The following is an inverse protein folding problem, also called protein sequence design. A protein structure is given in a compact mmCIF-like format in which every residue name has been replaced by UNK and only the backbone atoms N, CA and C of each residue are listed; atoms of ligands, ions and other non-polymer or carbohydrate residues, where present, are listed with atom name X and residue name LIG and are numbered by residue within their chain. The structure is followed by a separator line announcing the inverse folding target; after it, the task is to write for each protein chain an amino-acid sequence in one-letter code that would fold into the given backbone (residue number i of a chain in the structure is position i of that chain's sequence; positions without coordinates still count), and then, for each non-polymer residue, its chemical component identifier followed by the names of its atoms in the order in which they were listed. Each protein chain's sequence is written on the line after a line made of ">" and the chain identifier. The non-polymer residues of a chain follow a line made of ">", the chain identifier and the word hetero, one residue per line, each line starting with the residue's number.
data_IF_560617670836
#
_entry.id   IF_560617670836
#
_cell.length_a   1.000
_cell.length_b   1.000
_cell.length_c   1.000
_cell.angle_alpha   90.00
_cell.angle_beta   90.00
_cell.angle_gamma   90.00
#
_symmetry.space_group_name_H-M   'P 1'
#
loop_
_entity.id
_entity.type
_entity.pdbx_description
1 polymer ?
#
# COMPACT_ATOMS: atom_id res chain seq x y z
N UNK A 1 14.68 14.99 13.45
CA UNK A 1 14.35 16.59 13.92
C UNK A 1 15.56 17.04 13.38
N UNK A 2 16.88 17.17 14.10
CA UNK A 2 17.79 17.66 13.60
C UNK A 2 18.07 17.76 11.72
N UNK A 3 17.41 16.91 11.58
CA UNK A 3 17.38 16.72 10.23
C UNK A 3 17.07 17.64 9.40
N UNK A 4 15.81 17.45 9.33
CA UNK A 4 14.76 18.34 9.26
C UNK A 4 15.26 19.98 8.93
N UNK A 5 15.76 20.37 10.71
CA UNK A 5 16.27 21.93 10.57
C UNK A 5 17.07 22.04 9.85
N UNK A 6 18.42 21.18 9.85
CA UNK A 6 19.54 21.65 8.98
C UNK A 6 18.87 21.78 7.14
N UNK A 7 18.19 21.07 6.88
CA UNK A 7 17.28 20.67 5.35
C UNK A 7 17.10 21.95 5.04
N UNK A 8 15.94 22.39 5.82
CA UNK A 8 15.14 23.66 5.76
C UNK A 8 16.12 25.17 6.05
N UNK A 9 17.10 24.75 6.36
CA UNK A 9 18.52 25.76 6.86
C UNK A 9 19.31 25.62 5.32
N UNK A 10 18.83 24.78 3.94
CA UNK A 10 19.21 25.09 2.60
C UNK A 10 20.27 23.80 2.86
N UNK A 11 20.67 23.25 3.76
CA UNK A 11 21.33 21.51 3.94
C UNK A 11 20.94 20.69 2.94
N UNK A 12 21.91 20.15 2.05
CA UNK A 12 21.47 18.85 1.64
C UNK A 12 22.35 17.99 2.17
N UNK A 13 20.95 16.70 2.42
CA UNK A 13 21.33 15.39 3.28
C UNK A 13 20.80 14.54 2.32
N UNK A 14 21.80 13.84 2.59
CA UNK A 14 22.08 12.04 2.29
C UNK A 14 21.90 11.70 3.11
N UNK A 15 20.80 10.38 3.29
CA UNK A 15 20.49 9.57 4.47
C UNK A 15 20.70 7.90 3.58
N UNK A 16 21.48 7.38 4.65
CA UNK A 16 20.74 5.93 3.71
C UNK A 16 20.64 5.53 5.08
N UNK A 17 20.00 4.38 4.58
CA UNK A 17 19.19 3.75 6.01
C UNK A 17 18.71 2.27 5.17
N UNK A 18 17.82 1.49 5.78
CA UNK A 18 17.19 0.06 5.25
C UNK A 18 15.75 0.12 5.87
N UNK A 19 15.36 1.43 6.83
CA UNK A 19 14.01 1.40 7.50
C UNK A 19 13.27 2.37 6.54
N UNK A 20 12.32 2.13 5.19
CA UNK A 20 11.56 1.94 4.58
C UNK A 20 10.97 3.41 4.95
N UNK A 21 10.18 3.18 5.92
CA UNK A 21 9.23 4.28 6.83
C UNK A 21 9.97 5.58 7.21
N UNK A 22 11.05 5.35 7.61
CA UNK A 22 11.93 6.81 7.43
C UNK A 22 12.01 7.51 6.67
N UNK A 23 12.48 6.30 5.03
CA UNK A 23 12.66 7.50 4.28
C UNK A 23 11.55 8.05 3.32
N UNK A 24 10.25 7.00 3.69
CA UNK A 24 9.47 7.60 2.95
C UNK A 24 9.21 9.11 3.59
N UNK A 25 9.13 9.14 5.11
CA UNK A 25 8.65 10.13 5.55
C UNK A 25 9.94 11.64 5.84
N UNK A 26 10.86 11.04 5.61
CA UNK A 26 12.18 12.10 5.69
C UNK A 26 12.55 12.58 4.38
N UNK A 27 12.42 11.59 3.15
CA UNK A 27 13.72 12.12 2.12
C UNK A 27 12.37 12.61 0.86
N UNK A 28 12.99 13.90 0.42
CA UNK A 28 12.20 14.39 -1.17
C UNK A 28 12.28 13.21 -2.28
N UNK A 29 13.75 12.75 -1.87
CA UNK A 29 14.18 11.70 -3.16
C UNK A 29 14.68 10.63 -2.72
N UNK A 30 14.43 9.40 -3.25
CA UNK A 30 14.95 8.19 -3.11
C UNK A 30 15.96 7.40 -4.36
N UNK A 31 16.97 6.66 -3.74
CA UNK A 31 17.24 5.79 -4.38
C UNK A 31 17.35 4.53 -3.93
N UNK A 32 16.79 3.30 -4.65
CA UNK A 32 16.62 1.83 -4.04
C UNK A 32 17.78 1.16 -4.65
N UNK A 33 18.76 0.75 -3.83
CA UNK A 33 19.84 -0.41 -3.87
C UNK A 33 19.34 -1.64 -3.94
N UNK A 34 19.50 -2.83 -4.68
CA UNK A 34 19.12 -3.64 -4.58
C UNK A 34 20.49 -4.63 -5.01
N UNK A 35 21.05 -5.41 -4.37
CA UNK A 35 22.50 -6.27 -4.39
C UNK A 35 23.71 -5.19 -4.96
N UNK A 36 23.93 -4.24 -4.66
CA UNK A 36 25.06 -3.07 -5.29
C UNK A 36 24.38 -2.70 -6.24
N UNK A 37 23.30 -2.71 -7.15
CA UNK A 37 22.50 -2.56 -8.70
C UNK A 37 21.13 -0.99 -7.68
N UNK A 38 21.94 0.06 -8.43
CA UNK A 38 20.24 1.07 -8.28
C UNK A 38 19.67 0.88 -9.11
N UNK A 39 18.76 0.07 -8.67
CA UNK A 39 16.79 -0.34 -9.54
C UNK A 39 15.80 0.82 -9.53
N UNK A 40 15.86 1.80 -8.86
CA UNK A 40 15.38 2.98 -8.64
C UNK A 40 15.88 4.73 -8.10
N UNK A 41 15.45 5.43 -8.81
CA UNK A 41 15.97 6.87 -8.17
C UNK A 41 14.72 7.80 -9.07
N UNK A 42 14.38 8.04 -7.83
CA UNK A 42 12.75 9.26 -8.09
C UNK A 42 12.18 9.74 -6.79
N UNK A 43 11.51 10.65 -7.52
CA UNK A 43 10.92 11.17 -6.22
C UNK A 43 10.03 9.84 -5.31
N UNK A 44 9.57 10.82 -3.98
CA UNK A 44 9.56 9.65 -2.89
C UNK A 44 7.74 9.72 -3.71
N UNK A 45 7.49 10.91 -4.05
CA UNK A 45 5.84 10.71 -4.61
C UNK A 45 5.52 9.94 -5.74
N UNK A 46 6.88 10.28 -6.48
CA UNK A 46 6.16 9.41 -8.22
C UNK A 46 7.06 7.80 -8.07
N UNK A 47 7.95 7.43 -6.49
CA UNK A 47 7.49 6.33 -6.47
C UNK A 47 6.68 5.59 -5.67
N UNK A 48 5.68 6.68 -4.74
CA UNK A 48 4.72 5.82 -4.54
C UNK A 48 3.31 5.69 -4.96
N UNK A 49 3.39 6.43 -6.61
CA UNK A 49 2.21 6.96 -7.07
C UNK A 49 2.87 5.77 -8.49
N UNK A 50 3.65 4.68 -8.95
CA UNK A 50 3.65 3.30 -9.22
C UNK A 50 3.02 2.52 -9.18
N UNK A 51 2.64 2.26 -7.58
CA UNK A 51 1.79 1.36 -7.07
C UNK A 51 -0.05 1.23 -7.48
N UNK A 52 -0.17 0.66 -8.12
CA UNK A 52 -2.04 0.96 -8.57
C UNK A 52 -2.64 0.35 -7.60
N UNK A 53 -1.77 -0.57 -6.95
CA UNK A 53 -2.70 -1.97 -6.35
C UNK A 53 -3.23 -0.34 -4.53
N UNK A 54 -4.34 -1.17 -4.27
CA UNK A 54 -4.77 -0.69 -3.05
C UNK A 54 -5.27 -1.61 -2.14
N UNK A 55 -4.86 -1.94 -0.82
CA UNK A 55 -5.44 -2.31 0.43
C UNK A 55 -6.72 -1.75 1.19
N UNK A 56 -7.47 -2.75 1.05
CA UNK A 56 -8.93 -2.47 2.06
C UNK A 56 -8.97 -3.41 2.93
N UNK A 57 -9.24 -2.99 4.41
CA UNK A 57 -9.70 -3.80 5.18
C UNK A 57 -11.49 -3.57 5.62
N UNK A 58 -12.13 -4.85 5.54
CA UNK A 58 -13.59 -4.21 5.83
C UNK A 58 -14.38 -5.40 6.91
N UNK A 59 -14.48 -4.76 7.87
CA UNK A 59 -15.04 -5.05 9.45
C UNK A 59 -17.14 -5.89 9.33
N UNK A 60 -17.19 -6.38 9.42
CA UNK A 60 -18.64 -7.32 9.05
C UNK A 60 -19.13 -7.84 10.07
N UNK A 61 -20.70 -7.62 10.23
CA UNK A 61 -21.32 -8.02 11.25
C UNK A 61 -21.38 -9.63 11.63
N UNK A 62 -20.84 -10.33 10.46
CA UNK A 62 -20.97 -12.10 10.45
C UNK A 62 -19.62 -12.25 9.73
N UNK A 63 -19.16 -13.40 10.26
CA UNK A 63 -17.74 -14.18 9.67
C UNK A 63 -18.12 -14.74 7.84
N UNK A 64 -17.24 -13.99 7.01
CA UNK A 64 -17.31 -14.34 5.81
C UNK A 64 -16.75 -15.28 4.98
N UNK A 65 -16.99 -16.51 4.08
CA UNK A 65 -17.36 -17.53 3.65
C UNK A 65 -17.09 -17.09 2.23
N UNK A 66 -16.73 -16.22 1.71
CA UNK A 66 -16.24 -15.70 0.11
C UNK A 66 -15.46 -16.30 -0.10
N UNK A 67 -15.45 -17.40 -1.44
CA UNK A 67 -14.90 -18.09 -2.14
C UNK A 67 -13.82 -16.81 -3.18
N UNK A 68 -12.17 -17.52 -3.26
CA UNK A 68 -11.42 -16.85 -3.71
C UNK A 68 -11.78 -16.35 -5.56
N UNK A 69 -12.91 -17.39 -5.94
CA UNK A 69 -13.66 -17.82 -7.38
C UNK A 69 -14.41 -16.79 -7.28
N UNK A 70 -15.06 -16.01 -6.39
CA UNK A 70 -15.87 -15.27 -6.44
C UNK A 70 -15.58 -13.73 -6.71
N UNK A 71 -14.44 -13.40 -6.94
CA UNK A 71 -14.10 -11.90 -6.86
C UNK A 71 -12.58 -12.12 -7.44
N UNK A 72 -13.15 -12.11 -9.01
CA UNK A 72 -12.01 -12.37 -10.25
C UNK A 72 -11.35 -10.81 -10.23
N UNK A 73 -11.25 -9.39 -10.15
CA UNK A 73 -10.92 -8.32 -9.45
C UNK A 73 -10.44 -8.61 -8.74
N UNK A 74 -10.37 -8.90 -7.82
CA UNK A 74 -9.91 -9.01 -6.04
C UNK A 74 -9.09 -9.60 -5.67
N UNK A 75 -7.94 -9.59 -4.83
CA UNK A 75 -7.07 -10.76 -4.19
C UNK A 75 -7.18 -10.28 -2.49
N UNK A 76 -7.20 -11.51 -2.24
CA UNK A 76 -7.69 -11.51 -1.07
C UNK A 76 -6.39 -11.66 0.07
N UNK A 77 -5.67 -11.31 0.88
CA UNK A 77 -5.26 -11.07 1.53
C UNK A 77 -5.41 -11.77 2.73
N UNK A 78 -6.18 -11.48 3.74
CA UNK A 78 -6.32 -12.25 4.99
C UNK A 78 -7.87 -12.39 4.97
N UNK A 79 -8.42 -13.56 5.72
CA UNK A 79 -9.77 -13.63 6.51
C UNK A 79 -9.11 -13.68 7.79
N UNK A 80 -9.74 -12.85 8.77
CA UNK A 80 -9.97 -13.28 10.06
C UNK A 80 -11.06 -12.94 10.90
N UNK A 81 -11.85 -13.42 11.72
CA UNK A 81 -13.04 -13.46 12.63
C UNK A 81 -13.73 -13.12 11.45
N UNK A 82 -14.45 -11.55 11.51
CA UNK A 82 -15.25 -10.68 11.16
C UNK A 82 -14.68 -9.21 10.06
N UNK A 83 -13.40 -9.71 10.22
CA UNK A 83 -12.63 -8.83 9.23
C UNK A 83 -11.79 -9.67 7.92
N UNK A 84 -12.29 -9.18 6.45
CA UNK A 84 -11.47 -9.28 5.56
C UNK A 84 -10.60 -8.39 5.32
N UNK A 85 -9.46 -8.56 4.80
CA UNK A 85 -8.66 -7.44 3.96
C UNK A 85 -8.51 -7.74 2.51
N UNK A 86 -8.33 -6.83 1.38
CA UNK A 86 -8.42 -7.65 0.02
C UNK A 86 -7.69 -6.36 -0.56
N UNK A 87 -6.96 -7.01 -1.64
CA UNK A 87 -6.18 -5.67 -2.26
C UNK A 87 -6.93 -5.49 -4.08
N UNK A 88 -6.85 -4.14 -4.40
CA UNK A 88 -7.14 -4.18 -5.68
C UNK A 88 -6.96 -3.09 -6.41
N UNK A 89 -6.97 -3.21 -7.94
CA UNK A 89 -6.18 -2.42 -8.63
C UNK A 89 -7.04 -0.95 -9.26
N UNK A 90 -6.46 -0.19 -8.72
CA UNK A 90 -7.39 1.50 -8.57
C UNK A 90 -7.80 1.75 -10.33
N UNK A 91 -6.88 1.10 -10.86
CA UNK A 91 -7.61 1.58 -12.48
C UNK A 91 -8.14 0.94 -13.10
N UNK A 92 -8.78 -0.53 -12.53
CA UNK A 92 -9.71 -1.43 -13.19
C UNK A 92 -10.90 -1.51 -12.18
N UNK A 93 -10.86 -1.48 -11.21
CA UNK A 93 -12.00 -0.92 -10.32
C UNK A 93 -12.05 0.30 -9.45
N UNK A 94 -13.15 0.38 -8.85
CA UNK A 94 -13.28 1.73 -8.23
C UNK A 94 -13.82 0.81 -6.53
N UNK A 95 -13.62 1.27 -5.41
CA UNK A 95 -14.07 1.14 -4.28
C UNK A 95 -15.56 1.02 -4.07
N UNK A 96 -16.43 1.54 -4.82
CA UNK A 96 -17.75 1.17 -4.91
C UNK A 96 -18.28 -0.17 -5.14
N UNK A 97 -17.19 -0.42 -5.95
CA UNK A 97 -17.48 -1.84 -6.72
C UNK A 97 -17.13 -3.02 -6.39
N UNK A 98 -15.78 -2.94 -5.00
CA UNK A 98 -15.33 -3.67 -4.13
C UNK A 98 -15.87 -3.75 -3.16
N UNK A 99 -16.94 -2.90 -2.74
CA UNK A 99 -17.88 -2.61 -1.25
C UNK A 99 -19.30 -3.57 -2.12
N UNK A 100 -19.32 -3.92 -3.23
CA UNK A 100 -20.62 -4.43 -3.70
C UNK A 100 -20.33 -5.74 -3.79
N UNK A 101 -19.39 -6.29 -4.09
CA UNK A 101 -18.72 -7.83 -4.03
C UNK A 101 -18.59 -7.87 -2.69
N UNK A 102 -18.08 -7.36 -1.67
CA UNK A 102 -18.06 -7.69 -0.50
C UNK A 102 -19.44 -7.74 0.60
N UNK A 103 -20.34 -6.88 -0.04
CA UNK A 103 -21.20 -6.39 0.80
C UNK A 103 -22.77 -7.33 0.05
N UNK A 104 -23.40 -7.88 0.86
CA UNK A 104 -24.50 -9.35 0.40
C UNK A 104 -26.09 -8.28 1.52
N UNK A 105 -26.96 -9.49 0.97
CA UNK A 105 -28.07 -9.51 2.08
C UNK A 105 -27.95 -9.64 3.56
N UNK A 106 -26.89 -10.96 3.42
CA UNK A 106 -26.50 -11.51 5.04
C UNK A 106 -25.39 -10.84 5.86
N UNK A 107 -24.56 -10.23 5.09
CA UNK A 107 -23.59 -9.54 5.11
C UNK A 107 -23.34 -7.85 5.36
N UNK A 108 -23.26 -7.45 6.40
CA UNK A 108 -23.55 -6.10 6.48
C UNK A 108 -21.77 -5.29 7.19
N UNK A 109 -21.47 -4.45 6.38
CA UNK A 109 -19.82 -3.79 6.97
C UNK A 109 -20.67 -2.87 7.54
N UNK A 110 -19.44 -3.17 8.79
CA UNK A 110 -19.55 -2.29 10.17
C UNK A 110 -18.62 -0.80 9.44
N UNK A 111 -17.19 -1.46 8.98
CA UNK A 111 -16.34 -0.40 9.12
C UNK A 111 -15.20 -0.72 8.03
N UNK A 112 -14.55 0.16 7.30
CA UNK A 112 -14.21 0.22 6.15
C UNK A 112 -12.59 0.86 6.70
N UNK A 113 -11.26 0.37 6.43
CA UNK A 113 -10.20 1.02 6.78
C UNK A 113 -9.62 0.79 5.77
N UNK A 114 -9.34 1.30 4.94
CA UNK A 114 -8.60 1.67 3.73
C UNK A 114 -6.52 2.19 3.97
N UNK A 115 -5.51 1.43 3.51
CA UNK A 115 -4.19 1.46 3.53
C UNK A 115 -3.69 1.76 1.98
N UNK A 116 -3.10 2.71 2.03
CA UNK A 116 -2.45 3.78 0.87
C UNK A 116 -1.28 2.36 0.43
N UNK A 117 -0.70 2.55 -0.81
CA UNK A 117 0.67 1.84 -1.02
C UNK A 117 1.54 2.67 -0.43
N UNK A 118 2.96 1.95 0.26
CA UNK A 118 4.12 2.98 1.30
C UNK A 118 4.83 2.38 0.30
N UNK A 119 6.31 2.53 0.47
CA UNK A 119 7.86 2.62 0.14
C UNK A 119 8.16 1.00 0.50
N UNK A 120 7.92 0.02 1.13
CA UNK A 120 7.69 -1.33 1.02
C UNK A 120 6.84 -1.75 -0.47
N UNK A 121 5.84 -1.67 -0.55
CA UNK A 121 5.60 -2.26 -1.42
C UNK A 121 5.77 -2.05 -3.41
N UNK A 122 7.03 -0.81 -3.12
CA UNK A 122 7.19 -0.32 -3.94
C UNK A 122 8.53 -1.05 -4.53
N UNK A 123 9.36 -1.87 -3.15
CA UNK A 123 10.59 -2.03 -3.07
C UNK A 123 10.31 -3.35 -3.67
N UNK A 124 9.40 -4.03 -2.75
CA UNK A 124 9.10 -5.64 -3.40
C UNK A 124 8.18 -5.79 -4.63
N UNK A 125 7.89 -4.56 -4.76
CA UNK A 125 7.24 -4.86 -7.03
C UNK A 125 8.81 -4.63 -7.86
N UNK A 126 9.52 -4.15 -7.58
CA UNK A 126 11.04 -3.91 -8.25
C UNK A 126 12.03 -5.47 -7.76
N UNK A 127 11.68 -5.56 -6.55
CA UNK A 127 12.32 -6.97 -6.43
C UNK A 127 11.88 -8.22 -7.15
N UNK A 128 11.11 -8.21 -7.38
CA UNK A 128 10.51 -9.43 -7.90
C UNK A 128 10.76 -9.72 -9.05
N UNK A 129 11.00 -8.30 -9.91
CA UNK A 129 11.11 -8.39 -11.46
C UNK A 129 12.66 -8.52 -11.76
#
# INVERSE_FOLDING_TARGET
>A
ENVKLLNNQGVTIILTTHYLEEAEKMCDRIGILNKGNLVALDSTKNLLNKIQTKKVTFKLDKPTQIKSDQLNSLKILSISDNNITVSYEKNRIKIEEVINLIQNEDIKILDISTNDADLEDVFLGLIKN
#
